data_IF_574138482808
#
_entry.id   IF_574138482808
#
_cell.length_a   1.000
_cell.length_b   1.000
_cell.length_c   1.000
_cell.angle_alpha   90.00
_cell.angle_beta   90.00
_cell.angle_gamma   90.00
#
_symmetry.space_group_name_H-M   'P 1'
#
loop_
_entity.id
_entity.type
_entity.pdbx_description
1 polymer ?
#
# COMPACT_ATOMS: atom_id res chain seq x y z
N UNK A 1 -34.95 -9.46 26.03
CA UNK A 1 -34.41 -9.52 24.80
C UNK A 1 -33.52 -7.82 25.10
N UNK A 2 -31.93 -8.40 25.13
CA UNK A 2 -31.21 -7.25 25.33
C UNK A 2 -30.82 -7.17 23.56
N UNK A 3 -30.77 -5.35 23.50
CA UNK A 3 -30.74 -4.91 21.93
C UNK A 3 -29.11 -4.65 22.41
N UNK A 4 -28.47 -5.20 21.44
CA UNK A 4 -27.00 -4.85 21.67
C UNK A 4 -26.69 -3.85 20.65
N UNK A 5 -26.45 -2.82 20.86
CA UNK A 5 -25.73 -1.89 20.15
C UNK A 5 -24.63 -2.14 19.30
N UNK A 6 -24.61 -2.72 18.78
CA UNK A 6 -23.07 -3.17 17.52
C UNK A 6 -22.46 -2.29 17.19
N UNK A 7 -21.54 -1.72 17.58
CA UNK A 7 -20.58 -0.42 17.47
C UNK A 7 -19.66 -0.65 16.38
N UNK A 8 -20.07 -0.53 15.06
CA UNK A 8 -19.61 -0.33 13.70
C UNK A 8 -17.86 0.55 13.68
N UNK A 9 -17.14 0.22 14.20
CA UNK A 9 -15.58 1.08 14.70
C UNK A 9 -14.84 0.68 14.81
N UNK A 10 -14.36 -0.65 16.08
CA UNK A 10 -13.30 -0.94 16.84
C UNK A 10 -12.63 -1.52 16.15
N UNK A 11 -12.54 -1.99 14.88
CA UNK A 11 -11.37 -2.79 14.36
C UNK A 11 -11.80 -1.53 12.57
N UNK A 12 -12.03 -0.71 12.26
CA UNK A 12 -11.62 -0.24 11.31
C UNK A 12 -9.77 0.11 11.09
N UNK A 13 -9.51 0.12 10.01
CA UNK A 13 -7.85 -0.12 9.55
C UNK A 13 -7.82 2.12 9.81
N UNK A 14 -6.76 2.41 9.86
CA UNK A 14 -6.55 3.33 9.88
C UNK A 14 -6.88 3.85 8.57
N UNK A 15 -7.83 4.87 8.41
CA UNK A 15 -8.63 5.02 6.78
C UNK A 15 -7.90 7.11 6.91
N UNK A 16 -6.99 7.65 5.95
CA UNK A 16 -6.49 8.90 5.81
C UNK A 16 -7.88 9.64 4.93
N UNK A 17 -8.80 10.21 4.52
CA UNK A 17 -9.57 10.65 3.46
C UNK A 17 -9.57 9.42 2.48
N UNK A 18 -9.70 8.26 2.87
CA UNK A 18 -9.71 7.42 2.21
C UNK A 18 -8.38 6.26 1.33
N UNK A 19 -7.34 7.08 1.63
CA UNK A 19 -6.24 6.34 1.60
C UNK A 19 -5.84 5.25 2.89
N UNK A 20 -5.86 4.20 2.44
CA UNK A 20 -5.61 3.12 3.67
C UNK A 20 -3.92 3.25 4.34
N UNK A 21 -3.23 3.07 5.58
CA UNK A 21 -2.03 3.32 6.67
C UNK A 21 -0.89 3.00 5.61
N UNK A 22 -0.89 1.76 5.07
CA UNK A 22 0.15 1.67 4.42
C UNK A 22 0.77 2.34 3.35
N UNK A 23 0.15 3.06 2.25
CA UNK A 23 -0.44 3.98 1.40
C UNK A 23 0.04 5.52 2.16
N UNK A 24 -0.52 5.48 2.91
CA UNK A 24 0.36 7.00 3.61
C UNK A 24 1.76 7.03 3.88
N UNK A 25 2.33 5.96 4.07
CA UNK A 25 3.63 5.69 4.38
C UNK A 25 4.48 5.55 2.90
N UNK A 26 4.20 5.00 1.76
CA UNK A 26 4.49 4.98 0.35
C UNK A 26 4.35 6.64 -0.11
N UNK A 27 3.50 7.07 0.69
CA UNK A 27 2.73 8.74 -0.13
C UNK A 27 3.99 9.62 0.26
N UNK A 28 4.29 9.24 1.72
CA UNK A 28 5.25 10.40 2.76
C UNK A 28 6.95 9.99 2.11
N UNK A 29 7.15 8.70 2.06
CA UNK A 29 9.13 8.52 1.25
C UNK A 29 8.78 9.30 -0.27
N UNK A 30 7.90 8.96 -1.07
CA UNK A 30 7.64 9.48 -2.00
C UNK A 30 7.70 11.46 -2.28
N UNK A 31 6.95 11.90 -1.39
CA UNK A 31 7.18 13.47 -0.84
C UNK A 31 8.88 13.91 -0.95
N UNK A 32 8.97 12.44 0.28
CA UNK A 32 10.28 13.44 0.84
C UNK A 32 10.89 13.06 -0.36
N UNK A 33 11.45 12.11 -1.23
CA UNK A 33 12.30 11.59 -2.58
C UNK A 33 11.85 12.98 -3.64
N UNK A 34 10.65 13.40 -3.29
CA UNK A 34 10.32 14.04 -4.60
C UNK A 34 11.16 15.84 -3.95
N UNK A 35 10.67 15.81 -2.72
CA UNK A 35 11.84 17.68 -2.07
C UNK A 35 13.39 17.32 -2.25
N UNK A 36 14.07 15.78 -1.84
CA UNK A 36 15.22 16.11 -2.15
C UNK A 36 15.99 16.23 -3.83
N UNK A 37 14.95 15.12 -4.67
CA UNK A 37 15.10 15.80 -6.02
C UNK A 37 14.90 16.88 -6.58
N UNK A 38 14.10 17.85 -5.97
CA UNK A 38 14.12 19.36 -6.22
C UNK A 38 15.04 19.93 -5.82
N UNK A 39 15.57 19.76 -4.38
CA UNK A 39 17.00 20.43 -3.54
C UNK A 39 18.43 20.64 -4.47
N UNK A 40 18.21 18.68 -5.37
CA UNK A 40 19.42 18.44 -6.02
C UNK A 40 19.06 19.40 -7.52
N UNK A 41 18.29 19.38 -8.27
CA UNK A 41 18.03 19.53 -9.30
C UNK A 41 18.13 21.56 -9.20
N UNK A 42 17.61 21.94 -8.34
CA UNK A 42 17.98 23.47 -7.86
C UNK A 42 19.83 23.80 -7.21
N UNK A 43 20.23 23.11 -6.62
CA UNK A 43 21.52 23.06 -6.42
C UNK A 43 22.78 23.03 -7.63
N UNK A 44 22.34 22.11 -8.73
CA UNK A 44 22.90 22.11 -10.03
C UNK A 44 22.61 22.88 -10.76
N UNK A 45 21.91 24.35 -10.68
CA UNK A 45 21.41 25.24 -11.36
C UNK A 45 20.92 24.96 -12.24
N UNK A 46 19.34 23.38 -11.97
CA UNK A 46 18.46 23.62 -13.00
C UNK A 46 17.47 24.98 -13.44
N UNK A 47 17.02 25.28 -14.19
CA UNK A 47 15.99 26.77 -14.03
C UNK A 47 14.44 26.36 -12.91
N UNK A 48 14.57 27.29 -12.12
CA UNK A 48 13.26 26.76 -11.19
C UNK A 48 12.03 25.91 -12.27
N UNK A 49 11.68 27.20 -13.03
CA UNK A 49 10.44 26.75 -13.65
C UNK A 49 10.89 25.34 -14.51
N UNK A 50 11.35 25.13 -14.64
CA UNK A 50 11.88 23.89 -14.95
C UNK A 50 11.60 22.67 -14.03
N UNK A 51 12.26 22.91 -12.90
CA UNK A 51 12.31 22.09 -11.33
C UNK A 51 10.61 22.20 -11.01
N UNK A 52 10.16 23.09 -11.19
CA UNK A 52 8.14 22.98 -11.33
C UNK A 52 7.51 22.12 -11.67
N UNK A 53 7.92 22.17 -12.80
CA UNK A 53 7.11 21.37 -13.71
C UNK A 53 7.09 19.83 -13.84
N UNK A 54 8.83 19.49 -13.37
CA UNK A 54 8.87 18.40 -13.33
C UNK A 54 9.02 17.50 -12.08
N UNK A 55 8.67 18.34 -11.24
CA UNK A 55 8.06 17.97 -9.75
C UNK A 55 6.68 17.79 -9.58
N UNK A 56 5.92 18.93 -10.50
CA UNK A 56 4.33 18.76 -10.70
C UNK A 56 3.76 17.92 -11.34
N UNK A 57 4.45 17.54 -12.16
CA UNK A 57 4.60 15.91 -13.31
C UNK A 57 4.78 14.77 -12.25
N UNK A 58 5.60 14.86 -11.66
CA UNK A 58 5.81 13.20 -10.83
C UNK A 58 4.76 13.29 -9.60
N UNK A 59 4.69 14.40 -9.07
CA UNK A 59 3.98 14.78 -7.62
C UNK A 59 2.69 14.12 -8.09
N UNK A 60 2.21 14.68 -9.02
CA UNK A 60 0.38 14.12 -9.79
C UNK A 60 0.22 12.73 -9.80
N UNK A 61 1.87 12.30 -10.50
CA UNK A 61 1.81 10.56 -10.80
C UNK A 61 1.79 10.17 -9.73
N UNK A 62 2.38 10.46 -8.79
CA UNK A 62 2.78 9.60 -7.48
C UNK A 62 1.10 9.76 -6.60
N UNK A 63 0.40 10.51 -6.70
CA UNK A 63 -0.56 10.88 -5.59
C UNK A 63 -1.37 9.73 -6.66
N UNK A 64 -1.87 10.02 -7.79
CA UNK A 64 -2.89 8.73 -9.02
C UNK A 64 -2.26 7.80 -8.82
N UNK A 65 -1.01 7.32 -8.52
CA UNK A 65 -0.41 5.85 -8.46
C UNK A 65 -0.46 5.44 -7.20
N UNK A 66 -0.19 6.35 -5.82
CA UNK A 66 -0.78 5.48 -4.79
C UNK A 66 -1.95 5.62 -4.57
N UNK A 67 -2.81 6.34 -4.89
CA UNK A 67 -4.78 6.21 -4.63
C UNK A 67 -5.05 5.71 -5.65
N UNK A 68 -4.29 4.87 -6.77
CA UNK A 68 -4.99 4.02 -7.38
C UNK A 68 -4.73 2.33 -6.92
N UNK A 69 -3.30 2.44 -6.29
CA UNK A 69 -3.41 1.46 -5.62
C UNK A 69 -3.49 0.90 -4.28
N UNK A 70 -4.15 2.05 -3.62
CA UNK A 70 -5.04 2.05 -2.01
C UNK A 70 -6.32 0.84 -2.44
N UNK A 71 -7.06 1.61 -3.65
CA UNK A 71 -8.04 1.15 -3.77
C UNK A 71 -7.96 0.20 -4.44
N UNK A 72 -7.41 -0.54 -5.63
CA UNK A 72 -7.23 -2.08 -6.06
C UNK A 72 -7.01 -2.80 -4.96
N UNK A 73 -6.14 -2.53 -4.19
CA UNK A 73 -5.78 -3.43 -3.34
C UNK A 73 -6.27 -4.04 -1.90
N UNK A 74 -6.43 -1.97 -1.21
CA UNK A 74 -6.89 -2.09 -0.02
C UNK A 74 -5.82 -2.29 1.27
N UNK A 75 -6.21 -2.87 2.72
CA UNK A 75 -4.87 -2.45 3.32
C UNK A 75 -4.01 -4.01 3.28
N UNK A 76 -4.33 -4.82 3.27
CA UNK A 76 -3.41 -5.96 3.27
C UNK A 76 -3.56 -6.70 1.54
N UNK A 77 -3.75 -5.61 0.84
CA UNK A 77 -3.70 -6.78 -0.47
C UNK A 77 -2.65 -6.46 -1.27
N UNK A 78 -1.82 -5.38 -0.83
CA UNK A 78 -0.48 -5.56 -1.12
C UNK A 78 0.49 -6.94 -0.72
N UNK A 79 0.33 -7.06 0.71
CA UNK A 79 0.93 -8.18 1.28
C UNK A 79 0.80 -9.38 0.88
N UNK A 80 -0.57 -9.55 0.59
CA UNK A 80 -1.22 -10.74 0.02
C UNK A 80 -0.57 -10.87 -1.29
N UNK A 81 -0.28 -9.84 -2.01
CA UNK A 81 0.63 -9.98 -3.46
C UNK A 81 1.36 -10.85 -3.42
N UNK A 82 2.29 -9.95 -2.60
CA UNK A 82 3.67 -10.23 -2.16
C UNK A 82 3.69 -11.40 -1.80
N UNK A 83 2.77 -12.04 -0.50
CA UNK A 83 2.89 -13.49 -0.01
C UNK A 83 2.41 -14.40 -1.40
N UNK A 84 1.70 -14.04 -2.10
CA UNK A 84 1.57 -15.25 -3.22
C UNK A 84 2.82 -15.43 -3.74
N UNK A 85 3.83 -14.41 -3.86
CA UNK A 85 5.06 -15.41 -4.29
C UNK A 85 5.97 -16.35 -3.66
N UNK A 86 5.68 -16.41 -2.72
CA UNK A 86 5.92 -17.24 -2.07
C UNK A 86 5.42 -18.61 -1.36
N UNK A 87 4.56 -18.34 -2.41
CA UNK A 87 3.41 -19.85 -2.28
C UNK A 87 4.26 -21.16 -3.41
N UNK A 88 3.64 -22.24 -3.25
CA UNK A 88 4.45 -23.58 -4.21
C UNK A 88 3.67 -23.37 -5.05
N UNK A 89 3.87 -23.87 -6.23
CA UNK A 89 2.90 -24.09 -7.14
C UNK A 89 1.94 -25.05 -7.46
N UNK A 90 2.20 -25.69 -6.75
CA UNK A 90 1.01 -27.35 -6.60
C UNK A 90 1.91 -28.20 -5.06
N UNK A 91 1.23 -28.52 -3.83
CA UNK A 91 1.07 -28.79 -3.03
C UNK A 91 0.92 -30.60 -3.34
N UNK A 92 1.61 -31.04 -3.41
CA UNK A 92 1.64 -32.65 -3.34
C UNK A 92 1.80 -33.25 -2.30
N UNK A 93 0.75 -34.28 -2.04
CA UNK A 93 0.44 -35.05 -1.02
C UNK A 93 0.66 -36.52 -1.25
N UNK A 94 1.59 -37.27 -0.29
CA UNK A 94 1.79 -38.64 -1.15
C UNK A 94 0.91 -39.29 0.35
N UNK A 95 0.29 -39.20 1.32
CA UNK A 95 -0.31 -39.75 2.11
C UNK A 95 -1.40 -39.02 2.79
N UNK A 96 -2.23 -39.37 2.92
CA UNK A 96 -3.73 -39.21 3.25
C UNK A 96 -3.97 -38.78 4.88
N UNK A 97 -2.55 -39.04 5.62
CA UNK A 97 -2.54 -39.08 6.98
C UNK A 97 -2.97 -37.34 7.58
N UNK A 98 -2.12 -36.77 6.54
CA UNK A 98 -2.01 -35.28 6.97
C UNK A 98 -3.64 -34.88 7.02
N UNK A 99 -4.32 -35.46 6.53
CA UNK A 99 -6.37 -34.69 6.25
C UNK A 99 -6.67 -35.61 7.81
N UNK A 100 -6.42 -36.89 7.91
CA UNK A 100 -7.02 -38.18 8.83
C UNK A 100 -6.58 -37.16 10.63
N UNK A 101 -5.32 -36.77 10.49
CA UNK A 101 -4.70 -35.88 11.74
C UNK A 101 -5.77 -34.55 12.24
N UNK A 102 -5.96 -33.82 11.17
CA UNK A 102 -6.74 -32.54 11.19
C UNK A 102 -8.02 -32.80 12.08
N UNK A 103 -8.58 -33.71 11.87
CA UNK A 103 -10.03 -34.14 12.64
C UNK A 103 -9.85 -34.37 14.25
N UNK A 104 -9.52 -33.42 15.40
CA UNK A 104 -9.99 -33.55 16.21
C UNK A 104 -9.95 -32.00 16.68
#
# INVERSE_FOLDING_TARGET
MALYQINKGINKPIEFKGLKAQYIGYLAVGLVLLLVGFAVMYIVGVPVISCIIIISVLGSGLFYQVFKLSHKYGEHGLMKKAAKRYLPNHLKFTTRNVFLKLKK
#
